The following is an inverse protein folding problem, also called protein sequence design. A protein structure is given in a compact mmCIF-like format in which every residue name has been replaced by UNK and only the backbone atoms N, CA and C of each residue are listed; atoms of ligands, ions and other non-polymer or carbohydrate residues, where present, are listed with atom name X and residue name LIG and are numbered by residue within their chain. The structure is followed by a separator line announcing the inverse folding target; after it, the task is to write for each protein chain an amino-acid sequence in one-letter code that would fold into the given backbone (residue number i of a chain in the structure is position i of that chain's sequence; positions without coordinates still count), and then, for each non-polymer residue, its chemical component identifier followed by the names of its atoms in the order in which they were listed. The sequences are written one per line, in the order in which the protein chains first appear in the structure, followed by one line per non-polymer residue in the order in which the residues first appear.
data_IF_071938074112
#
_entry.id   IF_071938074112
#
_cell.length_a   1.000
_cell.length_b   1.000
_cell.length_c   1.000
_cell.angle_alpha   90.00
_cell.angle_beta   90.00
_cell.angle_gamma   90.00
#
_symmetry.space_group_name_H-M   'P 1'
#
loop_
_entity.id
_entity.type
_entity.pdbx_description
1 polymer ?
#
# COMPACT_ATOMS: atom_id res chain seq x y z
N UNK A 1 0.64 -24.15 -37.67
CA UNK A 1 0.74 -22.74 -36.33
C UNK A 1 0.92 -21.61 -36.10
N UNK A 2 -0.84 -21.53 -35.08
CA UNK A 2 -1.15 -19.66 -35.61
C UNK A 2 -0.77 -19.36 -34.43
N UNK A 3 0.21 -17.94 -34.97
CA UNK A 3 0.14 -16.69 -33.83
C UNK A 3 -0.42 -16.29 -33.54
N UNK A 4 -1.26 -16.21 -31.93
CA UNK A 4 -2.31 -15.45 -31.27
C UNK A 4 -1.12 -13.69 -31.02
N UNK A 5 -1.92 -12.86 -32.31
CA UNK A 5 -1.81 -11.75 -31.56
C UNK A 5 -2.50 -11.08 -30.66
N UNK A 6 -1.74 -10.97 -29.32
CA UNK A 6 -2.31 -10.19 -28.33
C UNK A 6 -3.03 -8.86 -28.68
N UNK A 7 -4.13 -8.55 -28.87
CA UNK A 7 -4.54 -7.30 -29.68
C UNK A 7 -4.53 -6.04 -28.49
N UNK A 8 -3.12 -5.11 -28.11
CA UNK A 8 -3.16 -4.27 -27.15
C UNK A 8 -4.66 -3.68 -26.80
N UNK A 9 -5.24 -3.83 -25.38
CA UNK A 9 -6.71 -3.17 -25.12
C UNK A 9 -6.74 -1.91 -25.67
N UNK A 10 -7.30 -1.28 -26.57
CA UNK A 10 -7.51 0.07 -26.96
C UNK A 10 -8.04 0.76 -25.53
N UNK A 11 -6.97 1.40 -25.21
CA UNK A 11 -7.03 2.49 -23.73
C UNK A 11 -8.75 3.20 -24.51
N UNK A 12 -9.16 2.54 -23.35
CA UNK A 12 -10.72 3.44 -22.96
C UNK A 12 -10.81 3.30 -21.46
N UNK A 13 -10.53 4.31 -20.38
CA UNK A 13 -11.41 4.56 -19.74
C UNK A 13 -11.47 3.89 -18.34
N UNK A 14 -10.78 2.80 -18.20
CA UNK A 14 -10.32 2.25 -16.86
C UNK A 14 -8.81 2.95 -16.59
N UNK A 15 -8.83 3.90 -15.89
CA UNK A 15 -7.28 4.06 -14.89
C UNK A 15 -6.44 2.69 -14.36
N UNK A 16 -5.42 2.23 -15.33
CA UNK A 16 -4.63 1.36 -14.53
C UNK A 16 -4.76 1.23 -12.51
N UNK A 17 -5.26 0.05 -12.03
CA UNK A 17 -5.34 0.61 -10.46
C UNK A 17 -3.89 0.95 -9.90
N UNK A 18 -4.19 1.33 -8.86
CA UNK A 18 -2.93 2.58 -8.17
C UNK A 18 -3.19 1.83 -6.97
N UNK A 19 -2.07 0.80 -6.22
CA UNK A 19 -1.71 0.14 -4.73
C UNK A 19 -1.03 1.14 -3.89
N UNK A 20 -1.66 1.28 -2.66
CA UNK A 20 -0.85 1.58 -1.70
C UNK A 20 -0.14 0.73 -0.82
N UNK A 21 0.94 0.25 -1.05
CA UNK A 21 1.77 -0.59 -0.22
C UNK A 21 2.33 -0.20 1.57
N UNK A 22 2.19 -0.45 2.55
CA UNK A 22 2.38 -0.34 3.77
C UNK A 22 2.89 -1.52 4.50
N UNK A 23 4.16 -1.19 4.83
CA UNK A 23 4.87 -2.55 5.77
C UNK A 23 5.16 -2.05 7.37
N UNK A 24 5.11 -3.19 8.12
CA UNK A 24 5.89 -3.10 9.30
C UNK A 24 7.25 -2.83 9.29
N UNK A 25 7.65 -1.85 9.91
CA UNK A 25 10.05 -1.73 9.41
C UNK A 25 10.41 -2.64 10.14
N UNK A 26 10.32 -3.43 11.45
CA UNK A 26 11.19 -4.54 11.81
C UNK A 26 11.34 -5.66 11.08
N UNK A 27 10.42 -6.04 9.91
CA UNK A 27 10.72 -6.91 8.73
C UNK A 27 12.88 -7.04 8.19
N UNK A 28 12.71 -5.92 8.15
CA UNK A 28 13.65 -5.28 7.06
C UNK A 28 14.09 -6.19 5.63
N UNK A 29 15.14 -6.99 5.80
CA UNK A 29 15.45 -7.98 4.60
C UNK A 29 14.21 -8.75 3.60
N UNK A 30 13.39 -9.29 5.03
CA UNK A 30 12.26 -9.94 4.82
C UNK A 30 11.03 -9.47 4.49
N UNK A 31 11.17 -8.03 4.56
CA UNK A 31 9.81 -7.29 3.76
C UNK A 31 10.76 -7.00 2.43
N UNK A 32 11.64 -6.32 2.21
CA UNK A 32 12.13 -6.19 0.62
C UNK A 32 11.82 -7.54 -0.65
N UNK A 33 12.35 -9.04 0.05
CA UNK A 33 12.27 -9.74 -0.63
C UNK A 33 10.85 -9.84 -0.68
N UNK A 34 9.55 -10.04 0.01
CA UNK A 34 8.46 -9.66 -0.90
C UNK A 34 8.07 -8.82 -1.47
N UNK A 35 8.04 -7.45 -0.92
CA UNK A 35 8.31 -6.11 -1.91
C UNK A 35 8.89 -6.68 -3.43
N UNK A 36 9.94 -7.15 -3.35
CA UNK A 36 10.82 -7.36 -4.77
C UNK A 36 10.13 -7.98 -5.63
N UNK A 37 9.50 -9.14 -5.31
CA UNK A 37 8.90 -10.23 -5.56
C UNK A 37 7.75 -9.67 -6.23
N UNK A 38 6.67 -9.43 -5.48
CA UNK A 38 5.32 -8.58 -6.10
C UNK A 38 5.74 -7.67 -6.74
N UNK A 39 6.34 -6.41 -6.66
CA UNK A 39 6.26 -5.62 -7.25
C UNK A 39 6.93 -5.46 -8.56
N UNK A 40 7.58 -6.79 -8.70
CA UNK A 40 7.61 -6.96 -10.25
C UNK A 40 6.60 -8.03 -11.36
N UNK A 41 6.04 -8.10 -10.28
CA UNK A 41 4.09 -8.79 -11.12
C UNK A 41 3.31 -7.90 -11.03
N UNK A 42 3.07 -7.33 -10.32
CA UNK A 42 2.33 -5.81 -9.93
C UNK A 42 2.38 -4.97 -10.75
N UNK A 43 4.07 -4.16 -10.71
CA UNK A 43 3.96 -3.23 -11.72
C UNK A 43 4.09 -3.40 -13.37
N UNK A 44 3.50 -4.54 -14.14
CA UNK A 44 3.17 -5.01 -15.18
C UNK A 44 1.75 -3.71 -15.54
N UNK A 45 0.82 -3.79 -14.40
CA UNK A 45 -0.62 -4.11 -14.75
C UNK A 45 -0.94 -3.14 -13.32
N UNK A 46 -0.40 -2.81 -12.95
CA UNK A 46 -0.86 -1.25 -11.69
C UNK A 46 0.02 -0.27 -11.27
N UNK A 47 -0.34 0.81 -10.75
CA UNK A 47 0.97 1.70 -9.89
C UNK A 47 0.92 1.45 -8.68
N UNK A 48 1.99 1.58 -7.94
CA UNK A 48 2.53 1.52 -6.31
C UNK A 48 2.61 2.86 -6.02
N UNK A 49 2.65 2.65 -4.91
CA UNK A 49 3.25 3.85 -3.46
C UNK A 49 3.20 3.17 -2.49
N UNK A 50 4.31 3.95 -2.19
CA UNK A 50 4.81 3.65 -0.84
C UNK A 50 5.49 4.89 0.11
N UNK A 51 4.42 4.92 1.72
CA UNK A 51 5.28 5.53 2.27
C UNK A 51 6.92 5.02 3.04
N UNK A 52 7.42 6.01 3.22
CA UNK A 52 8.39 5.98 3.89
C UNK A 52 9.18 6.42 4.81
N UNK A 53 9.56 6.12 5.97
CA UNK A 53 9.97 7.24 6.96
C UNK A 53 11.70 7.19 6.89
N UNK A 54 12.59 7.78 7.66
CA UNK A 54 13.47 8.11 7.60
C UNK A 54 14.19 6.66 7.85
N UNK A 55 14.09 6.13 8.89
CA UNK A 55 14.82 4.43 8.58
C UNK A 55 15.16 3.74 7.72
N UNK A 56 14.14 3.89 6.73
CA UNK A 56 13.95 3.35 5.74
C UNK A 56 14.63 4.05 4.57
N UNK A 57 15.00 4.91 4.39
CA UNK A 57 15.99 5.72 3.24
C UNK A 57 17.42 4.99 3.19
N UNK A 58 17.46 4.00 4.35
CA UNK A 58 18.44 3.51 4.42
C UNK A 58 18.76 2.05 3.90
N UNK A 59 17.90 1.19 3.91
CA UNK A 59 18.04 -0.08 3.27
C UNK A 59 17.04 -0.11 1.96
N UNK A 60 16.12 0.79 1.84
CA UNK A 60 15.39 0.42 0.70
C UNK A 60 15.80 1.38 -0.72
N UNK A 61 17.17 2.49 -0.68
CA UNK A 61 17.04 3.30 -1.66
C UNK A 61 17.82 2.96 -2.82
N UNK A 62 17.19 3.17 -4.17
CA UNK A 62 17.91 2.80 -5.29
C UNK A 62 18.85 2.97 -5.54
N UNK A 63 19.91 2.64 -6.09
CA UNK A 63 21.47 3.27 -6.31
C UNK A 63 21.42 4.65 -6.83
N UNK A 64 20.51 4.96 -7.37
CA UNK A 64 19.91 6.40 -8.48
C UNK A 64 19.68 7.48 -6.91
N UNK A 65 18.72 6.81 -6.04
CA UNK A 65 18.15 7.53 -5.49
C UNK A 65 19.33 7.78 -4.25
N UNK A 66 20.41 6.71 -3.93
CA UNK A 66 21.07 6.62 -2.90
C UNK A 66 22.35 7.77 -3.05
N UNK A 67 22.84 8.56 -4.26
CA UNK A 67 23.18 9.12 -4.72
C UNK A 67 22.25 10.82 -4.06
N UNK A 68 21.46 10.85 -4.22
CA UNK A 68 20.44 12.23 -3.28
C UNK A 68 20.55 12.06 -2.12
N UNK A 69 20.36 10.73 -1.29
CA UNK A 69 20.52 10.67 0.15
C UNK A 69 22.17 11.32 0.31
N UNK A 70 23.01 11.07 0.27
CA UNK A 70 24.62 11.13 0.32
C UNK A 70 24.37 12.62 -0.43
N UNK A 71 24.00 13.34 -0.84
CA UNK A 71 23.95 14.54 -1.25
C UNK A 71 23.53 15.98 -0.66
N UNK A 72 22.70 14.95 0.20
CA UNK A 72 21.53 15.83 1.13
C UNK A 72 20.55 16.18 0.40
N UNK A 73 19.68 15.96 -0.77
CA UNK A 73 18.44 16.16 -1.26
C UNK A 73 17.52 15.46 -1.21
N UNK A 74 17.57 14.16 -0.50
CA UNK A 74 16.84 13.06 -0.02
C UNK A 74 16.00 13.61 1.22
N UNK A 75 16.64 14.31 2.00
CA UNK A 75 16.06 15.30 3.25
C UNK A 75 15.38 16.50 2.20
N UNK A 76 15.70 16.73 1.65
CA UNK A 76 14.57 17.77 0.73
C UNK A 76 13.66 17.15 0.23
N UNK A 77 13.57 15.89 0.19
CA UNK A 77 12.11 15.38 -0.42
C UNK A 77 11.25 14.52 0.47
N UNK A 78 11.31 15.04 1.74
CA UNK A 78 10.23 14.64 2.74
C UNK A 78 8.89 15.78 2.92
N UNK A 79 7.80 15.47 2.47
CA UNK A 79 6.68 15.69 2.90
C UNK A 79 6.57 16.67 4.54
N UNK A 80 6.56 18.03 4.10
CA UNK A 80 6.79 18.82 5.52
C UNK A 80 5.30 19.13 5.55
N UNK A 81 4.23 19.48 4.61
CA UNK A 81 2.76 19.02 4.54
C UNK A 81 1.83 19.09 3.69
N UNK A 82 0.57 19.57 3.76
CA UNK A 82 -0.29 18.97 1.99
C UNK A 82 0.12 19.83 0.84
N UNK A 83 0.54 21.06 0.26
CA UNK A 83 1.01 21.39 -0.49
C UNK A 83 2.12 20.61 -0.91
N UNK A 84 3.22 20.02 0.06
CA UNK A 84 4.48 19.25 -0.20
C UNK A 84 3.71 18.06 -1.04
N UNK A 85 3.24 17.12 -0.30
CA UNK A 85 2.43 16.37 -0.63
C UNK A 85 1.98 16.59 -1.93
N UNK A 86 0.64 17.61 -2.04
CA UNK A 86 0.28 17.53 -3.80
C UNK A 86 1.09 17.87 -4.60
N UNK A 87 2.45 18.18 -4.34
CA UNK A 87 3.31 18.53 -5.52
C UNK A 87 3.85 17.26 -5.58
N UNK A 88 4.33 16.41 -4.86
CA UNK A 88 5.04 15.29 -4.75
C UNK A 88 4.20 14.29 -5.79
N UNK A 89 2.66 14.30 -5.26
CA UNK A 89 1.71 13.61 -6.36
C UNK A 89 1.74 14.05 -7.79
N UNK A 90 1.57 15.20 -8.11
CA UNK A 90 1.99 15.39 -9.77
C UNK A 90 3.73 15.22 -10.20
N UNK A 91 4.11 15.01 -9.25
CA UNK A 91 5.59 14.74 -10.05
C UNK A 91 5.82 12.91 -9.93
N UNK A 92 4.94 12.62 -9.07
CA UNK A 92 4.91 10.84 -9.62
C UNK A 92 3.45 10.22 -9.88
N UNK A 93 3.38 11.03 -10.89
CA UNK A 93 2.22 10.90 -11.62
C UNK A 93 2.71 9.50 -12.59
N UNK A 94 1.47 8.01 -12.83
CA UNK A 94 1.84 6.97 -12.83
C UNK A 94 2.23 7.02 -14.39
N UNK A 95 3.38 6.78 -14.28
CA UNK A 95 3.86 6.49 -15.78
C UNK A 95 4.71 4.45 -16.09
N UNK A 96 4.41 4.74 -17.31
CA UNK A 96 5.27 3.17 -17.50
C UNK A 96 6.72 3.74 -17.83
N UNK A 97 7.36 2.75 -17.52
CA UNK A 97 9.08 3.25 -18.45
C UNK A 97 8.88 2.32 -19.47
N UNK A 98 10.22 2.55 -20.27
CA UNK A 98 10.46 1.40 -21.78
C UNK A 98 10.44 0.14 -21.32
N UNK A 99 10.47 -0.53 -20.52
CA UNK A 99 9.73 -1.96 -20.67
C UNK A 99 8.49 -2.59 -19.80
N UNK A 100 7.99 -1.39 -20.01
CA UNK A 100 6.27 -1.12 -20.03
C UNK A 100 5.74 -1.14 -18.77
N UNK A 101 6.72 -1.47 -17.34
CA UNK A 101 6.62 -1.29 -15.81
C UNK A 101 6.11 -0.05 -15.55
N UNK A 102 5.35 0.06 -14.19
CA UNK A 102 4.93 1.19 -13.74
C UNK A 102 6.59 1.79 -12.87
N UNK A 103 6.49 2.69 -12.46
CA UNK A 103 7.62 3.14 -11.91
C UNK A 103 7.02 3.31 -9.98
N UNK A 104 7.94 2.88 -9.29
CA UNK A 104 7.21 2.71 -7.69
C UNK A 104 7.55 3.97 -7.39
N UNK A 105 6.41 4.74 -6.61
CA UNK A 105 6.60 6.32 -6.10
C UNK A 105 6.93 6.04 -4.15
N UNK A 106 7.87 7.12 -3.72
CA UNK A 106 7.97 6.75 -2.49
C UNK A 106 7.69 8.34 -2.29
N UNK A 107 6.78 8.15 -1.03
CA UNK A 107 6.92 9.09 -0.14
C UNK A 107 7.15 9.52 1.38
N UNK A 108 8.58 9.83 1.05
CA UNK A 108 9.04 10.46 2.42
C UNK A 108 8.28 11.13 3.16
N UNK A 109 7.78 10.49 4.44
CA UNK A 109 7.37 11.04 5.76
C UNK A 109 8.14 11.79 6.85
N UNK A 110 7.85 12.74 7.58
CA UNK A 110 8.32 13.21 9.01
C UNK A 110 7.37 12.33 10.06
N UNK A 111 7.76 11.73 11.33
CA UNK A 111 7.23 12.00 12.28
C UNK A 111 5.44 12.31 12.86
N UNK A 112 5.55 13.87 12.42
CA UNK A 112 4.55 14.69 12.63
C UNK A 112 3.77 14.94 11.73
N UNK A 113 3.72 13.99 10.09
CA UNK A 113 3.28 14.25 8.64
C UNK A 113 2.76 13.06 8.22
N UNK A 114 3.06 11.86 8.27
CA UNK A 114 2.95 10.75 7.97
C UNK A 114 1.08 10.70 8.36
N UNK A 115 0.67 10.75 9.22
CA UNK A 115 -0.81 10.66 9.09
C UNK A 115 -1.93 11.50 8.01
N UNK A 116 -1.11 12.75 7.69
CA UNK A 116 -1.83 13.32 6.29
C UNK A 116 -1.39 12.84 5.18
N UNK A 117 -0.30 12.16 5.20
CA UNK A 117 -0.09 11.13 4.75
C UNK A 117 -0.59 10.26 3.51
N UNK A 118 -0.34 9.08 5.34
CA UNK A 118 -1.32 8.08 4.86
C UNK A 118 -2.96 8.22 4.80
N UNK A 119 -3.06 8.96 5.10
CA UNK A 119 -4.93 9.23 4.97
C UNK A 119 -5.56 9.79 3.62
N UNK A 120 -4.31 10.71 3.19
CA UNK A 120 -4.59 10.90 1.47
C UNK A 120 -4.41 9.93 0.81
N UNK A 121 -3.30 9.41 0.59
CA UNK A 121 -2.81 8.19 -0.53
C UNK A 121 -3.53 6.98 -0.25
N UNK A 122 -3.97 6.80 0.85
CA UNK A 122 -4.95 5.55 1.11
C UNK A 122 -6.40 5.85 0.79
N UNK A 123 -6.94 7.03 0.53
CA UNK A 123 -8.12 7.65 0.14
C UNK A 123 -8.05 7.32 -1.91
N UNK A 124 -7.00 7.81 -1.83
CA UNK A 124 -6.36 8.11 -3.86
C UNK A 124 -6.00 6.55 -4.34
N UNK A 125 -5.50 5.70 -3.19
CA UNK A 125 -4.91 4.45 -4.28
C UNK A 125 -6.27 3.03 -4.13
N UNK A 126 -7.00 2.95 -4.92
CA UNK A 126 -7.94 1.74 -5.36
C UNK A 126 -7.29 0.73 -4.56
N UNK A 127 -6.57 0.30 -3.75
CA UNK A 127 -6.35 -1.29 -3.07
C UNK A 127 -5.17 -0.35 -2.24
N UNK A 128 -5.17 -1.21 -0.95
CA UNK A 128 -4.20 -0.89 0.33
C UNK A 128 -3.57 -2.20 0.88
N UNK A 129 -2.34 -2.40 0.57
CA UNK A 129 -1.54 -4.09 1.06
C UNK A 129 -1.05 -3.25 2.39
N UNK A 130 -1.46 -4.23 3.43
CA UNK A 130 -0.86 -4.44 4.48
C UNK A 130 0.27 -5.52 4.70
N UNK A 131 1.77 -4.78 5.13
CA UNK A 131 2.60 -6.41 5.45
C UNK A 131 2.26 -6.22 6.72
N UNK A 132 2.03 -7.33 7.95
CA UNK A 132 1.50 -7.87 9.31
C UNK A 132 2.26 -9.01 9.36
N UNK A 133 3.55 -9.16 8.65
CA UNK A 133 3.99 -10.56 9.10
C UNK A 133 5.21 -9.83 10.37
N UNK A 134 5.46 -11.01 11.85
CA UNK A 134 5.98 -10.26 12.86
C UNK A 134 4.95 -9.37 13.52
N UNK A 135 3.68 -9.05 13.10
CA UNK A 135 3.03 -8.07 14.38
C UNK A 135 2.99 -8.82 15.42
N UNK A 136 2.55 -7.96 16.62
CA UNK A 136 2.65 -8.35 17.94
C UNK A 136 2.64 -7.06 18.69
N UNK A 137 2.16 -6.70 19.75
CA UNK A 137 2.19 -5.79 21.05
C UNK A 137 3.46 -4.99 20.89
N UNK A 138 4.29 -5.06 20.17
CA UNK A 138 5.71 -4.17 20.03
C UNK A 138 5.80 -3.72 19.26
N UNK A 139 5.05 -3.34 18.13
CA UNK A 139 4.35 -2.29 16.69
C UNK A 139 3.40 -1.72 17.07
N UNK A 140 3.13 -0.51 17.78
CA UNK A 140 3.14 0.45 18.22
C UNK A 140 2.15 1.22 17.39
N UNK A 141 3.13 1.49 16.34
CA UNK A 141 3.07 2.06 15.12
C UNK A 141 1.46 1.32 14.06
N UNK A 142 2.01 0.37 13.91
CA UNK A 142 1.03 -0.55 12.81
C UNK A 142 -0.52 -0.16 13.66
N UNK A 143 -0.34 -0.55 14.77
CA UNK A 143 -1.86 -0.04 15.29
C UNK A 143 -2.59 0.90 14.74
N UNK A 144 -1.71 2.17 15.33
CA UNK A 144 -2.18 3.51 14.45
C UNK A 144 -2.53 3.65 12.92
N UNK A 145 -1.75 2.85 12.16
CA UNK A 145 -1.94 2.74 10.65
C UNK A 145 -3.28 2.03 10.43
N UNK A 146 -2.92 0.72 11.32
CA UNK A 146 -4.50 0.22 11.13
C UNK A 146 -5.81 1.21 11.38
N UNK A 147 -5.82 1.20 12.44
CA UNK A 147 -7.15 2.23 12.93
C UNK A 147 -7.15 3.33 11.59
N UNK A 148 -6.07 4.32 11.03
CA UNK A 148 -6.77 5.06 10.29
C UNK A 148 -7.05 4.81 9.04
N UNK A 149 -6.12 3.22 8.49
CA UNK A 149 -6.99 2.71 6.94
C UNK A 149 -8.54 2.39 7.23
N UNK A 150 -9.07 1.75 8.49
CA UNK A 150 -10.15 1.51 8.64
C UNK A 150 -10.64 2.91 9.15
N UNK A 151 -10.83 3.97 9.30
CA UNK A 151 -11.28 5.06 9.51
C UNK A 151 -11.43 5.63 7.88
N UNK A 152 -10.53 5.90 6.90
CA UNK A 152 -11.31 6.24 5.60
C UNK A 152 -10.97 5.36 4.27
N UNK A 153 -10.51 4.19 4.66
CA UNK A 153 -10.40 3.24 3.41
C UNK A 153 -11.47 2.22 3.28
N UNK A 154 -12.69 1.82 2.56
CA UNK A 154 -13.13 0.83 2.45
C UNK A 154 -13.10 -0.76 3.13
N UNK A 155 -13.62 -1.50 3.87
CA UNK A 155 -12.71 -2.56 4.01
C UNK A 155 -12.58 -3.41 3.37
N UNK A 156 -13.13 -3.99 1.96
CA UNK A 156 -13.00 -4.59 0.97
C UNK A 156 -11.87 -4.03 0.27
N UNK A 157 -10.92 -3.05 0.57
CA UNK A 157 -9.92 -2.79 -0.49
C UNK A 157 -8.49 -2.69 0.57
N UNK A 158 -8.76 -3.46 1.46
CA UNK A 158 -7.92 -3.59 2.18
C UNK A 158 -7.03 -5.48 2.24
N UNK A 159 -5.89 -4.97 2.24
CA UNK A 159 -5.45 -6.30 2.08
C UNK A 159 -4.35 -6.59 3.41
N UNK A 160 -4.21 -7.28 4.27
CA UNK A 160 -3.16 -7.55 5.31
C UNK A 160 -2.52 -8.88 5.05
N UNK A 161 -1.25 -8.76 4.90
CA UNK A 161 -0.59 -10.07 4.68
C UNK A 161 0.11 -10.35 6.29
N UNK A 162 0.22 -11.32 7.00
CA UNK A 162 0.19 -12.34 7.55
C UNK A 162 0.96 -13.94 7.46
N UNK A 163 1.64 -13.89 8.17
CA UNK A 163 2.36 -15.33 8.15
C UNK A 163 2.40 -16.20 9.35
N UNK A 164 3.36 -16.88 9.68
CA UNK A 164 3.40 -17.88 11.29
C UNK A 164 3.97 -17.41 12.22
N UNK A 165 4.50 -16.16 11.86
CA UNK A 165 5.28 -15.49 13.26
C UNK A 165 4.22 -14.24 13.43
N UNK A 166 2.94 -14.21 12.65
CA UNK A 166 1.62 -13.01 13.21
C UNK A 166 0.97 -13.27 14.06
N UNK A 167 0.83 -12.58 15.35
CA UNK A 167 0.17 -12.44 16.29
C UNK A 167 -1.64 -12.69 16.15
N UNK A 168 -1.70 -13.51 15.69
CA UNK A 168 -3.26 -13.25 15.16
C UNK A 168 -4.60 -12.60 15.96
N UNK A 169 -4.19 -13.67 17.42
CA UNK A 169 -4.94 -13.41 18.66
C UNK A 169 -4.97 -11.88 18.66
N UNK A 170 -3.66 -11.08 19.03
CA UNK A 170 -3.35 -9.98 19.17
C UNK A 170 -4.19 -8.88 17.85
N UNK A 171 -3.93 -9.16 16.67
CA UNK A 171 -4.88 -8.67 15.52
C UNK A 171 -6.00 -8.47 15.84
N UNK A 172 -6.28 -9.45 16.02
CA UNK A 172 -8.04 -9.49 16.35
C UNK A 172 -8.44 -8.53 17.39
N UNK A 173 -8.05 -8.99 18.30
CA UNK A 173 -7.73 -7.93 19.28
C UNK A 173 -8.10 -6.08 19.21
N UNK A 174 -7.13 -5.95 18.54
CA UNK A 174 -6.55 -4.50 18.10
C UNK A 174 -8.10 -3.81 16.73
N UNK A 175 -8.26 -4.96 15.69
CA UNK A 175 -9.09 -4.56 14.57
C UNK A 175 -10.64 -4.63 15.30
N UNK A 176 -10.69 -5.14 16.39
CA UNK A 176 -11.99 -5.40 16.87
C UNK A 176 -12.62 -3.88 18.02
N UNK A 177 -11.38 -3.28 18.99
CA UNK A 177 -11.06 -2.21 19.23
C UNK A 177 -11.19 -1.22 18.34
N UNK A 178 -10.32 -0.98 17.19
CA UNK A 178 -10.44 -0.06 15.77
C UNK A 178 -11.80 0.24 15.44
N UNK A 179 -12.13 -0.94 15.25
CA UNK A 179 -13.85 -1.20 14.57
C UNK A 179 -14.76 -0.32 15.66
N UNK A 180 -15.05 -0.50 17.09
CA UNK A 180 -15.33 -0.13 18.03
C UNK A 180 -14.80 1.34 17.90
N UNK A 181 -14.06 2.03 18.33
CA UNK A 181 -13.92 3.47 17.92
C UNK A 181 -14.09 4.22 16.48
N UNK A 182 -14.52 3.31 15.75
CA UNK A 182 -14.65 4.25 14.23
C UNK A 182 -15.56 5.17 14.54
N UNK A 183 -15.46 6.34 13.76
CA UNK A 183 -15.58 7.64 13.75
C UNK A 183 -17.23 7.63 12.77
N UNK A 184 -17.94 8.22 13.29
CA UNK A 184 -19.24 8.17 12.52
C UNK A 184 -18.81 8.43 10.82
N UNK A 185 -18.14 8.85 10.22
CA UNK A 185 -18.03 9.32 8.47
C UNK A 185 -16.97 8.47 8.47
N UNK A 186 -16.57 7.42 8.87
CA UNK A 186 -15.77 5.99 8.52
C UNK A 186 -16.66 5.56 7.52
N UNK A 187 -16.25 4.88 6.48
CA UNK A 187 -16.57 4.19 5.26
C UNK A 187 -17.51 2.78 5.57
N UNK A 188 -16.42 2.01 6.73
CA UNK A 188 -16.78 1.27 7.15
C UNK A 188 -17.98 1.02 8.56
N UNK A 189 -18.33 2.08 9.02
CA UNK A 189 -18.99 2.57 9.94
C UNK A 189 -20.51 1.42 9.83
N UNK A 190 -21.08 1.59 8.67
CA UNK A 190 -22.25 1.09 8.47
C UNK A 190 -22.47 -0.43 7.92
N UNK A 191 -20.93 -1.01 7.83
CA UNK A 191 -20.82 -2.95 7.69
C UNK A 191 -21.69 -3.82 8.43
N UNK A 192 -22.48 -4.13 8.39
CA UNK A 192 -23.49 -5.27 9.47
C UNK A 192 -22.12 -6.51 9.71
N UNK A 193 -21.68 -6.73 8.92
CA UNK A 193 -20.66 -8.50 8.87
C UNK A 193 -19.47 -7.62 8.26
N UNK A 194 -18.63 -6.83 9.45
CA UNK A 194 -16.95 -6.94 9.02
C UNK A 194 -16.43 -7.98 8.56
N UNK A 195 -15.51 -8.03 7.64
CA UNK A 195 -14.82 -8.71 7.00
C UNK A 195 -13.73 -8.66 6.74
N UNK A 196 -12.45 -8.87 6.78
CA UNK A 196 -10.78 -8.61 6.90
C UNK A 196 -10.24 -9.68 5.86
N UNK A 197 -9.69 -9.10 4.47
CA UNK A 197 -9.31 -10.18 4.13
C UNK A 197 -7.68 -10.09 5.05
N UNK A 198 -7.47 -11.20 5.24
CA UNK A 198 -6.19 -11.84 5.53
C UNK A 198 -5.10 -12.50 4.54
N UNK A 199 -4.03 -12.78 3.95
CA UNK A 199 -3.37 -13.23 3.07
C UNK A 199 -2.53 -13.86 3.96
N UNK A 200 -2.33 -15.31 4.21
CA UNK A 200 -1.30 -15.93 4.45
C UNK A 200 0.05 -15.77 3.40
N UNK A 201 0.86 -15.72 3.51
CA UNK A 201 2.05 -15.45 3.16
C UNK A 201 2.68 -16.90 3.53
N UNK A 202 3.16 -17.28 2.10
CA UNK A 202 3.61 -19.14 2.66
C UNK A 202 5.23 -18.94 1.88
N UNK A 203 5.45 -17.71 1.58
CA UNK A 203 6.95 -17.83 0.89
C UNK A 203 6.79 -17.35 -0.71
N UNK A 204 7.78 -17.22 -1.41
CA UNK A 204 7.79 -16.29 -2.71
C UNK A 204 7.12 -17.18 -4.10
N UNK A 205 6.50 -18.49 -3.53
CA UNK A 205 5.57 -19.46 -4.81
C UNK A 205 4.02 -18.72 -4.59
N UNK A 206 3.85 -17.97 -3.20
CA UNK A 206 2.18 -16.95 -3.46
C UNK A 206 2.16 -15.33 -3.50
N UNK A 207 3.14 -15.29 -4.64
CA UNK A 207 3.28 -13.71 -4.79
C UNK A 207 2.26 -13.91 -5.71
N UNK A 208 2.05 -14.65 -7.01
CA UNK A 208 1.24 -14.26 -8.17
C UNK A 208 -0.28 -14.96 -7.31
N UNK A 209 -0.54 -15.65 -6.20
CA UNK A 209 -1.99 -15.57 -5.98
C UNK A 209 -2.08 -13.85 -4.84
N UNK A 210 -0.96 -13.50 -4.26
CA UNK A 210 -1.15 -12.17 -3.44
C UNK A 210 -1.51 -11.05 -4.72
N UNK A 211 -0.59 -10.64 -5.93
CA UNK A 211 -1.42 -10.14 -7.26
C UNK A 211 -3.28 -10.42 -7.64
N UNK A 212 -3.04 -11.79 -7.72
CA UNK A 212 -4.58 -12.00 -7.81
C UNK A 212 -5.32 -11.16 -6.74
N UNK A 213 -5.25 -11.36 -5.45
CA UNK A 213 -6.12 -10.89 -4.57
C UNK A 213 -6.12 -9.23 -4.40
N UNK A 214 -4.89 -8.62 -4.69
CA UNK A 214 -5.10 -7.37 -5.20
C UNK A 214 -5.77 -6.87 -6.21
N UNK A 215 -5.55 -7.46 -7.10
CA UNK A 215 -6.52 -6.88 -8.20
C UNK A 215 -8.05 -7.18 -7.97
N UNK A 216 -8.60 -8.31 -7.23
CA UNK A 216 -9.84 -8.12 -6.90
C UNK A 216 -10.14 -6.88 -5.78
N UNK A 217 -9.36 -6.60 -5.05
CA UNK A 217 -9.46 -5.79 -4.14
C UNK A 217 -9.71 -3.78 -4.75
N UNK A 218 -8.69 -4.16 -5.91
CA UNK A 218 -8.40 -2.69 -6.75
C UNK A 218 -9.86 -2.57 -7.95
N UNK A 219 -10.33 -3.48 -7.65
CA UNK A 219 -11.56 -3.50 -9.02
C UNK A 219 -13.24 -3.44 -8.64
N UNK A 220 -12.88 -3.97 -6.79
CA UNK A 220 -14.56 -2.98 -6.33
C UNK A 220 -14.79 -1.48 -5.88
N UNK A 221 -14.91 -0.66 -6.81
CA UNK A 221 -15.66 0.01 -7.06
C UNK A 221 -16.95 0.13 -6.24
N UNK A 222 -16.56 0.31 -4.95
CA UNK A 222 -18.14 0.29 -4.22
C UNK A 222 -18.93 1.63 -5.25
N UNK A 223 -20.13 0.93 -5.88
CA UNK A 223 -21.18 1.44 -6.95
C UNK A 223 -21.95 2.71 -5.76
N UNK A 224 -22.44 3.56 -6.81
CA UNK A 224 -22.86 4.87 -6.18
C UNK A 224 -23.66 4.29 -5.19
N UNK A 225 -23.89 4.90 -3.93
CA UNK A 225 -24.38 4.76 -2.42
C UNK A 225 -26.21 5.51 -3.21
N UNK A 226 -27.30 4.45 -3.40
CA UNK A 226 -28.38 4.72 -3.86
C UNK A 226 -29.01 5.82 -3.15
N UNK A 227 -29.75 6.58 -3.38
CA UNK A 227 -29.98 7.88 -3.05
C UNK A 227 -31.04 7.35 -2.24
#
# INVERSE_FOLDING_TARGET
MGFAILRQRPGGTASDPTLLLLRVFSLGKRSALLFNAFGKLWCHGGSMRLIAGPDLATSTVEPHEFLDFLSGKLARRFISGPQALTQRLAETEPRRDFDGRYRVADFFCHDDTWRMVLGRLARESDAVLMDLRNFSANNQGCIFEIKELLGVVPLDRVVFVVDETTDLGFLREVLTQCWAALAADSPNRKLADPRVLLFRFAGNGSVPSLVRAMGGASTHVQGPADK
#
